data_IF_209977106209
#
_entry.id   IF_209977106209
#
_cell.length_a   1.000
_cell.length_b   1.000
_cell.length_c   1.000
_cell.angle_alpha   90.00
_cell.angle_beta   90.00
_cell.angle_gamma   90.00
#
_symmetry.space_group_name_H-M   'P 1'
#
loop_
_entity.id
_entity.type
_entity.pdbx_description
1 polymer ?
#
# COMPACT_ATOMS: atom_id res chain seq x y z
N UNK A 1 7.54 1.57 -6.88
CA UNK A 1 6.91 0.02 -7.43
C UNK A 1 7.35 -0.56 -8.59
N UNK A 2 7.38 -1.70 -9.27
CA UNK A 2 8.60 -1.69 -10.33
C UNK A 2 7.33 -2.66 -10.73
N UNK A 3 7.07 -2.83 -11.86
CA UNK A 3 6.21 -3.40 -13.32
C UNK A 3 7.30 -4.13 -14.51
N UNK A 4 7.16 -5.60 -14.07
CA UNK A 4 8.48 -6.23 -15.37
C UNK A 4 7.29 -6.78 -15.97
N UNK A 5 8.32 -6.76 -17.52
CA UNK A 5 7.33 -7.90 -18.20
C UNK A 5 8.25 -7.59 -19.30
N UNK A 6 8.31 -9.04 -20.54
CA UNK A 6 9.09 -9.38 -21.54
C UNK A 6 8.38 -8.28 -22.86
N UNK A 7 7.59 -8.40 -23.08
CA UNK A 7 6.50 -7.56 -24.12
C UNK A 7 6.43 -5.84 -23.88
N UNK A 8 7.87 -6.04 -24.54
CA UNK A 8 8.24 -4.60 -24.23
C UNK A 8 6.78 -3.26 -24.73
N UNK A 9 6.19 -3.94 -26.22
CA UNK A 9 5.07 -2.84 -27.05
C UNK A 9 4.17 -3.02 -25.94
N UNK A 10 3.88 -3.75 -25.17
CA UNK A 10 2.50 -4.01 -24.43
C UNK A 10 2.87 -2.30 -23.03
N UNK A 11 4.12 -2.67 -22.65
CA UNK A 11 4.94 -1.92 -21.83
C UNK A 11 4.63 -0.37 -22.04
N UNK A 12 5.18 -0.49 -23.34
CA UNK A 12 5.35 1.03 -23.88
C UNK A 12 3.98 1.82 -24.85
N UNK A 13 2.55 0.96 -24.70
CA UNK A 13 1.33 1.01 -25.18
C UNK A 13 0.60 1.67 -23.27
N UNK A 14 0.89 1.04 -22.66
CA UNK A 14 0.49 1.46 -21.01
C UNK A 14 1.39 1.98 -20.41
N UNK A 15 2.64 2.40 -20.46
CA UNK A 15 3.21 2.86 -19.42
C UNK A 15 1.98 4.39 -18.97
N UNK A 16 1.39 5.02 -19.73
CA UNK A 16 0.60 6.03 -19.72
C UNK A 16 -0.30 5.97 -18.23
N UNK A 17 -0.22 4.81 -17.66
CA UNK A 17 -0.91 4.47 -16.64
C UNK A 17 -0.68 4.61 -15.65
N UNK A 18 1.18 4.77 -15.58
CA UNK A 18 2.17 5.10 -14.34
C UNK A 18 2.18 6.34 -13.98
N UNK A 19 1.41 7.39 -14.77
CA UNK A 19 1.47 8.88 -15.05
C UNK A 19 0.97 9.50 -14.24
N UNK A 20 1.78 10.54 -13.13
CA UNK A 20 0.66 10.85 -11.91
C UNK A 20 -0.45 11.98 -12.78
N UNK A 21 -1.72 11.52 -12.11
CA UNK A 21 -2.68 12.41 -12.48
C UNK A 21 -2.32 14.08 -12.16
N UNK A 22 -3.65 14.72 -12.56
CA UNK A 22 -3.72 15.98 -11.95
C UNK A 22 -3.71 16.15 -10.85
N UNK A 23 -4.49 15.20 -9.88
CA UNK A 23 -5.13 15.43 -8.40
C UNK A 23 -3.97 14.81 -7.85
N UNK A 24 -2.85 14.14 -8.32
CA UNK A 24 -1.72 13.86 -7.51
C UNK A 24 -0.57 15.00 -6.89
N UNK A 25 -0.74 16.32 -8.12
CA UNK A 25 -0.20 17.66 -8.26
C UNK A 25 -0.60 18.58 -7.01
N UNK A 26 -2.44 18.55 -6.92
CA UNK A 26 -2.98 19.07 -6.12
C UNK A 26 -3.13 18.38 -4.47
N UNK A 27 -3.14 16.96 -4.70
CA UNK A 27 -3.14 16.30 -3.18
C UNK A 27 -1.92 15.49 -3.21
N UNK A 28 -1.05 16.50 -3.05
CA UNK A 28 0.38 15.18 -2.67
C UNK A 28 0.40 14.14 -1.91
N UNK A 29 1.13 13.42 -2.02
CA UNK A 29 1.37 11.76 -1.29
C UNK A 29 1.83 12.54 0.25
N UNK A 30 1.96 12.13 1.00
CA UNK A 30 2.90 12.11 2.31
C UNK A 30 4.50 11.78 1.95
N UNK A 31 4.29 10.47 1.96
CA UNK A 31 5.43 9.65 1.24
C UNK A 31 6.11 9.52 -0.34
N UNK A 32 7.00 9.49 -0.73
CA UNK A 32 7.95 9.45 -2.09
C UNK A 32 6.94 8.15 -2.89
N UNK A 33 6.68 8.18 -3.65
CA UNK A 33 6.20 6.94 -4.32
C UNK A 33 6.94 7.22 -6.02
N UNK A 34 7.66 5.99 -6.56
CA UNK A 34 8.43 6.00 -7.66
C UNK A 34 7.78 4.92 -8.11
N UNK A 35 7.40 5.16 -9.84
CA UNK A 35 6.92 3.75 -10.76
C UNK A 35 8.23 3.78 -11.70
N UNK A 36 8.35 2.21 -11.61
CA UNK A 36 9.31 1.75 -12.75
C UNK A 36 8.90 0.99 -13.80
N UNK A 37 8.42 1.17 -14.65
CA UNK A 37 8.19 0.43 -15.70
C UNK A 37 9.31 -0.55 -16.71
N UNK A 38 9.95 -2.09 -16.43
CA UNK A 38 11.11 -2.57 -16.85
C UNK A 38 10.55 -3.69 -17.98
N UNK A 39 11.03 -3.57 -18.84
CA UNK A 39 10.92 -5.10 -19.56
C UNK A 39 12.44 -6.02 -18.80
N UNK A 40 12.06 -7.01 -18.79
CA UNK A 40 12.77 -8.16 -17.78
C UNK A 40 11.82 -9.60 -17.83
N UNK A 41 12.93 -10.76 -18.33
CA UNK A 41 11.91 -12.09 -17.66
C UNK A 41 11.93 -12.33 -16.01
N UNK A 42 10.78 -12.57 -15.88
CA UNK A 42 10.93 -12.72 -14.00
C UNK A 42 11.78 -14.30 -13.90
N UNK A 43 12.30 -14.25 -14.44
CA UNK A 43 13.38 -15.88 -14.56
C UNK A 43 14.71 -15.45 -14.33
N UNK A 44 14.89 -13.89 -14.31
CA UNK A 44 16.37 -13.35 -14.18
C UNK A 44 16.71 -12.86 -12.93
N UNK A 45 17.82 -13.39 -12.37
CA UNK A 45 18.55 -12.59 -10.90
C UNK A 45 18.81 -11.28 -11.57
N UNK A 46 18.33 -10.27 -11.12
CA UNK A 46 19.00 -8.79 -11.11
C UNK A 46 19.18 -7.97 -9.60
N UNK A 47 20.23 -7.04 -10.73
CA UNK A 47 20.17 -6.47 -9.27
C UNK A 47 19.05 -5.41 -8.87
N UNK A 48 18.06 -5.13 -9.99
CA UNK A 48 16.60 -4.24 -9.89
C UNK A 48 15.77 -4.98 -8.72
N UNK A 49 15.87 -5.83 -8.83
CA UNK A 49 14.80 -6.60 -7.69
C UNK A 49 15.26 -7.10 -6.47
N UNK A 50 16.26 -6.89 -6.06
CA UNK A 50 16.67 -6.44 -4.33
C UNK A 50 16.33 -6.07 -3.78
N UNK A 51 15.80 -6.50 -2.06
CA UNK A 51 15.46 -5.67 -0.99
C UNK A 51 13.73 -5.44 -1.71
N UNK A 52 13.19 -6.23 -2.39
CA UNK A 52 11.50 -6.27 -2.54
C UNK A 52 11.04 -7.14 -1.35
N UNK A 53 9.79 -6.01 -1.00
CA UNK A 53 9.41 -6.83 0.11
C UNK A 53 7.74 -7.60 -0.67
N UNK A 54 7.59 -7.11 -1.64
CA UNK A 54 6.43 -8.11 -2.34
C UNK A 54 6.43 -8.17 -3.70
N UNK A 55 6.36 -9.47 -3.84
CA UNK A 55 5.88 -9.68 -5.21
C UNK A 55 4.46 -10.30 -5.83
N UNK A 56 4.47 -10.06 -6.92
CA UNK A 56 2.73 -10.12 -7.37
C UNK A 56 2.82 -10.95 -8.99
N UNK A 57 2.93 -12.09 -9.23
CA UNK A 57 2.60 -12.76 -10.53
C UNK A 57 1.04 -12.88 -10.71
N UNK A 58 0.09 -12.20 -11.00
CA UNK A 58 -0.93 -12.63 -11.38
C UNK A 58 -1.08 -13.51 -12.76
N UNK A 59 -2.04 -14.60 -12.63
CA UNK A 59 -2.20 -14.98 -14.23
C UNK A 59 -0.72 -14.79 -15.28
N UNK A 60 0.08 -15.26 -15.02
CA UNK A 60 1.00 -15.52 -15.52
C UNK A 60 2.21 -16.71 -15.46
N UNK A 61 2.25 -17.55 -15.15
CA UNK A 61 2.56 -18.80 -14.58
C UNK A 61 2.25 -20.24 -16.05
N UNK A 62 0.91 -20.10 -16.27
CA UNK A 62 0.19 -20.74 -17.46
C UNK A 62 0.77 -20.06 -18.63
N UNK A 63 1.28 -19.05 -18.38
CA UNK A 63 1.97 -18.64 -20.09
C UNK A 63 3.24 -19.26 -20.18
N UNK A 64 3.82 -19.85 -19.34
CA UNK A 64 5.48 -20.09 -18.88
C UNK A 64 5.22 -21.47 -19.56
N UNK A 65 6.39 -21.90 -20.43
CA UNK A 65 6.60 -23.08 -20.56
C UNK A 65 7.47 -23.89 -19.40
N UNK A 66 7.48 -25.48 -19.63
CA UNK A 66 8.06 -25.94 -18.13
C UNK A 66 9.42 -25.66 -17.56
N UNK A 67 9.98 -25.66 -18.71
CA UNK A 67 11.92 -25.26 -18.46
C UNK A 67 12.27 -23.86 -17.84
N UNK A 68 10.66 -22.82 -18.36
CA UNK A 68 10.87 -21.33 -17.97
C UNK A 68 10.19 -21.62 -16.54
N UNK A 69 9.06 -22.50 -16.39
CA UNK A 69 8.42 -22.00 -14.98
C UNK A 69 9.29 -22.67 -13.72
N UNK A 70 10.05 -23.80 -14.06
CA UNK A 70 11.18 -24.45 -13.14
C UNK A 70 12.07 -23.35 -12.58
N UNK A 71 12.35 -22.21 -13.41
CA UNK A 71 13.77 -21.03 -12.84
C UNK A 71 12.79 -19.98 -12.22
N UNK A 72 11.44 -19.59 -12.15
CA UNK A 72 10.71 -19.01 -11.37
C UNK A 72 10.89 -18.96 -10.14
N UNK A 73 10.63 -20.08 -9.18
CA UNK A 73 10.65 -20.14 -8.04
C UNK A 73 12.22 -19.83 -7.35
N UNK A 74 13.36 -20.41 -8.67
CA UNK A 74 14.91 -20.32 -7.90
C UNK A 74 14.77 -18.53 -8.12
N UNK A 75 15.11 -17.67 -9.15
CA UNK A 75 14.59 -16.60 -9.08
C UNK A 75 13.93 -15.87 -7.91
N UNK A 76 12.54 -16.12 -7.57
CA UNK A 76 11.48 -15.48 -6.51
C UNK A 76 11.69 -16.08 -5.00
N UNK A 77 11.66 -16.77 -4.77
CA UNK A 77 12.34 -17.77 -3.56
C UNK A 77 13.51 -17.51 -3.24
N UNK A 78 14.64 -18.24 -4.17
CA UNK A 78 15.70 -17.92 -3.87
C UNK A 78 16.78 -16.96 -3.70
N UNK A 79 16.40 -15.92 -5.07
CA UNK A 79 17.22 -14.93 -5.34
C UNK A 79 16.75 -13.21 -4.08
N UNK A 80 15.34 -12.91 -4.76
CA UNK A 80 14.69 -12.25 -4.45
C UNK A 80 14.01 -11.75 -2.98
N UNK A 81 14.17 -13.38 -2.74
CA UNK A 81 13.16 -13.75 -1.09
C UNK A 81 12.48 -12.79 -0.69
N UNK A 82 11.21 -12.15 -0.91
CA UNK A 82 10.40 -11.14 -0.79
C UNK A 82 9.50 -11.71 0.47
N UNK A 83 9.13 -10.78 1.49
CA UNK A 83 8.39 -11.28 2.63
C UNK A 83 7.32 -11.71 2.13
N UNK A 84 6.45 -11.26 0.97
CA UNK A 84 5.16 -12.18 0.35
C UNK A 84 5.43 -12.21 -1.16
N UNK A 85 4.93 -12.94 -1.51
CA UNK A 85 5.10 -13.54 -2.84
C UNK A 85 3.25 -14.30 -2.93
N UNK A 86 2.49 -13.45 -3.99
CA UNK A 86 1.53 -13.71 -4.29
C UNK A 86 1.20 -14.32 -6.13
N UNK A 87 1.02 -15.52 -6.37
CA UNK A 87 0.60 -16.01 -7.44
C UNK A 87 -0.70 -16.84 -7.61
N UNK A 88 -1.21 -16.35 -8.68
CA UNK A 88 -2.55 -16.69 -9.48
C UNK A 88 -2.69 -17.28 -10.90
N UNK A 89 -3.44 -17.93 -10.58
CA UNK A 89 -3.56 -19.41 -12.13
C UNK A 89 -4.88 -19.71 -12.35
N UNK A 90 -5.84 -20.07 -13.76
CA UNK A 90 -6.76 -20.72 -13.80
C UNK A 90 -6.91 -21.74 -12.70
N UNK A 91 -7.92 -21.97 -12.38
CA UNK A 91 -8.29 -23.46 -12.01
C UNK A 91 -9.14 -24.06 -13.08
N UNK A 92 -8.53 -25.21 -13.57
CA UNK A 92 -9.20 -26.21 -14.77
C UNK A 92 -10.57 -27.12 -14.08
N UNK A 93 -10.27 -27.83 -13.10
CA UNK A 93 -11.83 -27.85 -12.45
C UNK A 93 -13.39 -26.90 -12.85
N UNK A 94 -12.60 -25.52 -12.84
CA UNK A 94 -14.03 -24.76 -12.97
C UNK A 94 -14.38 -24.77 -14.32
N UNK A 95 -13.31 -25.01 -15.15
CA UNK A 95 -13.67 -24.96 -16.85
C UNK A 95 -15.23 -26.10 -17.35
N UNK A 96 -15.27 -26.82 -16.67
CA UNK A 96 -16.85 -27.13 -16.82
C UNK A 96 -18.18 -26.10 -17.01
N UNK A 97 -17.91 -24.84 -16.38
CA UNK A 97 -18.98 -23.76 -16.05
C UNK A 97 -18.71 -22.63 -17.50
N UNK A 98 -17.67 -22.88 -18.28
CA UNK A 98 -17.72 -22.46 -19.39
C UNK A 98 -17.76 -22.69 -20.58
N UNK A 99 -18.21 -22.18 -21.53
CA UNK A 99 -19.04 -22.12 -22.94
C UNK A 99 -17.98 -22.31 -23.88
N UNK A 100 -17.53 -21.63 -24.07
CA UNK A 100 -16.43 -22.00 -24.83
C UNK A 100 -14.83 -21.85 -24.56
N UNK A 101 -14.69 -23.06 -24.71
CA UNK A 101 -13.35 -23.34 -24.26
C UNK A 101 -12.46 -23.68 -25.85
N UNK A 102 -11.89 -23.56 -25.57
CA UNK A 102 -10.60 -24.02 -26.46
C UNK A 102 -10.40 -25.60 -27.18
N UNK A 103 -10.09 -26.44 -28.34
CA UNK A 103 -10.39 -27.63 -28.39
C UNK A 103 -9.32 -28.15 -27.51
N UNK A 104 -8.28 -27.95 -26.71
CA UNK A 104 -7.54 -28.29 -25.86
C UNK A 104 -7.84 -28.16 -24.47
N UNK A 105 -9.42 -27.83 -24.65
CA UNK A 105 -9.92 -27.69 -23.12
C UNK A 105 -9.36 -26.46 -22.19
N UNK A 106 -8.33 -25.84 -22.70
CA UNK A 106 -8.00 -23.75 -22.14
C UNK A 106 -9.15 -23.02 -22.14
N UNK A 107 -9.54 -22.19 -21.40
CA UNK A 107 -9.81 -20.71 -21.47
C UNK A 107 -8.87 -19.70 -22.49
N UNK A 108 -7.71 -19.93 -23.01
CA UNK A 108 -6.98 -18.80 -23.79
C UNK A 108 -6.20 -19.59 -24.38
N UNK A 109 -5.90 -19.21 -25.65
CA UNK A 109 -4.93 -19.59 -26.46
C UNK A 109 -3.66 -20.17 -26.33
N UNK A 110 -3.00 -19.05 -25.51
CA UNK A 110 -1.36 -18.80 -25.29
C UNK A 110 -1.35 -19.70 -24.29
N UNK A 111 -1.95 -20.30 -23.14
CA UNK A 111 -1.76 -21.13 -22.17
C UNK A 111 -1.40 -22.61 -22.78
N UNK A 112 -0.21 -22.66 -21.56
CA UNK A 112 0.43 -23.57 -22.18
C UNK A 112 0.26 -24.66 -21.18
N UNK A 113 -0.69 -24.76 -19.77
CA UNK A 113 -1.40 -25.43 -18.90
C UNK A 113 -2.38 -24.89 -18.18
N UNK A 114 -3.58 -25.37 -17.75
CA UNK A 114 -4.12 -25.01 -16.52
C UNK A 114 -4.40 -25.87 -15.97
N UNK A 115 -4.32 -25.99 -14.52
CA UNK A 115 -3.74 -26.53 -13.22
C UNK A 115 -5.41 -26.92 -12.82
N UNK A 116 -5.22 -28.01 -12.00
CA UNK A 116 -6.58 -28.71 -11.20
C UNK A 116 -5.90 -27.81 -9.89
N UNK A 117 -6.87 -27.92 -8.72
CA UNK A 117 -6.49 -27.29 -7.43
C UNK A 117 -5.69 -28.38 -6.66
N UNK A 118 -4.98 -29.76 -7.23
CA UNK A 118 -4.01 -30.59 -6.23
C UNK A 118 -2.76 -30.43 -7.09
N UNK A 119 -2.46 -30.13 -8.94
CA UNK A 119 -1.39 -29.81 -9.29
C UNK A 119 -0.98 -28.41 -8.64
N UNK A 120 -1.80 -27.29 -8.77
CA UNK A 120 -1.32 -25.99 -8.44
C UNK A 120 -0.84 -25.98 -7.05
N UNK A 121 -1.60 -26.91 -6.29
CA UNK A 121 -1.22 -27.20 -4.43
C UNK A 121 0.43 -28.29 -4.76
N UNK A 122 0.53 -29.17 -5.52
CA UNK A 122 1.59 -29.97 -5.54
C UNK A 122 2.76 -29.03 -5.77
N UNK A 123 2.62 -27.49 -7.37
CA UNK A 123 3.87 -27.26 -7.33
C UNK A 123 4.25 -25.94 -6.15
N UNK A 124 3.09 -25.58 -5.24
CA UNK A 124 2.90 -24.57 -4.52
C UNK A 124 3.86 -25.22 -2.95
N UNK A 125 3.81 -26.62 -2.55
CA UNK A 125 4.27 -27.45 -1.50
C UNK A 125 5.34 -28.03 -2.35
N UNK A 126 6.00 -28.08 -3.47
CA UNK A 126 7.51 -28.41 -3.73
C UNK A 126 8.35 -26.90 -3.81
N UNK A 127 7.46 -25.81 -3.71
CA UNK A 127 8.88 -24.55 -3.80
C UNK A 127 8.45 -24.28 -1.88
N UNK A 128 7.52 -25.16 -1.15
CA UNK A 128 7.94 -24.28 0.45
C UNK A 128 8.91 -25.49 0.53
N UNK A 129 8.92 -26.80 0.27
CA UNK A 129 9.90 -28.04 0.00
C UNK A 129 11.25 -27.53 -0.14
N UNK A 130 11.51 -26.84 -1.07
CA UNK A 130 13.11 -26.59 -1.79
C UNK A 130 13.01 -25.25 -0.92
N UNK A 131 12.35 -24.27 -0.51
CA UNK A 131 12.17 -22.63 0.38
C UNK A 131 11.80 -22.79 1.83
N UNK A 132 12.38 -23.58 2.35
CA UNK A 132 11.39 -23.75 4.00
C UNK A 132 11.10 -22.34 4.77
N UNK A 133 11.78 -21.61 4.44
CA UNK A 133 11.52 -19.68 5.02
C UNK A 133 10.23 -19.70 4.31
N UNK A 134 9.68 -20.06 3.71
CA UNK A 134 7.80 -19.63 3.37
C UNK A 134 6.81 -20.43 3.74
N UNK A 135 6.08 -20.16 4.41
CA UNK A 135 4.55 -20.63 4.07
C UNK A 135 3.49 -20.34 3.37
N UNK A 136 2.72 -21.08 3.01
CA UNK A 136 1.23 -20.83 1.69
C UNK A 136 0.41 -21.13 2.51
N UNK A 137 -0.56 -20.22 1.82
CA UNK A 137 -1.77 -20.32 2.22
C UNK A 137 -2.44 -20.05 0.66
N UNK A 138 -3.59 -20.79 0.53
CA UNK A 138 -4.76 -20.49 -0.89
C UNK A 138 -5.91 -19.89 -0.65
N UNK A 139 -5.91 -19.20 -1.80
CA UNK A 139 -7.76 -17.92 -1.93
C UNK A 139 -7.77 -18.46 -3.68
N UNK A 140 -8.78 -18.42 -3.24
CA UNK A 140 -9.64 -17.86 -4.86
C UNK A 140 -10.45 -16.80 -5.22
N UNK A 141 -10.65 -16.52 -6.46
CA UNK A 141 -11.29 -15.23 -7.16
C UNK A 141 -12.33 -16.31 -8.35
N UNK A 142 -13.75 -16.00 -8.19
CA UNK A 142 -15.17 -15.84 -8.86
C UNK A 142 -15.62 -17.57 -8.38
N UNK A 143 -16.68 -17.04 -7.66
CA UNK A 143 -17.16 -18.09 -7.17
C UNK A 143 -18.36 -19.07 -8.04
N UNK A 144 -18.75 -20.78 -7.83
CA UNK A 144 -19.75 -20.96 -9.15
C UNK A 144 -20.66 -20.54 -9.21
N UNK A 145 -21.53 -20.94 -10.17
CA UNK A 145 -22.96 -20.23 -10.06
C UNK A 145 -23.24 -20.38 -9.36
N UNK A 146 -24.67 -19.41 -8.85
CA UNK A 146 -25.27 -19.74 -7.17
C UNK A 146 -26.55 -21.28 -7.63
N UNK A 147 -26.82 -21.13 -8.82
CA UNK A 147 -27.84 -22.17 -9.27
C UNK A 147 -26.72 -23.75 -9.21
N UNK A 148 -25.55 -23.86 -9.16
CA UNK A 148 -24.51 -24.62 -9.21
C UNK A 148 -23.89 -25.13 -7.95
N UNK A 149 -23.85 -24.21 -7.19
CA UNK A 149 -23.05 -24.48 -5.85
C UNK A 149 -22.37 -25.16 -5.35
N UNK A 150 -24.19 -26.34 -5.36
CA UNK A 150 -24.48 -27.48 -4.54
C UNK A 150 -23.97 -28.97 -5.55
N UNK A 151 -24.00 -28.32 -6.53
CA UNK A 151 -24.08 -29.34 -7.32
C UNK A 151 -22.01 -30.12 -7.51
N UNK A 152 -21.71 -29.65 -7.49
CA UNK A 152 -19.92 -29.83 -7.63
C UNK A 152 -19.44 -29.18 -6.85
N UNK A 153 -18.06 -29.36 -5.99
CA UNK A 153 -17.13 -28.50 -5.54
C UNK A 153 -15.91 -28.29 -6.81
N UNK A 154 -16.08 -27.57 -6.91
CA UNK A 154 -14.54 -26.98 -8.25
C UNK A 154 -14.29 -26.05 -7.75
N UNK A 155 -14.20 -25.61 -6.57
CA UNK A 155 -13.44 -24.29 -6.18
C UNK A 155 -13.63 -22.95 -6.80
N UNK A 156 -12.66 -22.15 -6.84
CA UNK A 156 -12.96 -20.69 -7.22
C UNK A 156 -12.39 -21.14 -9.16
N UNK A 157 -13.04 -19.93 -9.78
CA UNK A 157 -12.63 -19.56 -11.13
C UNK A 157 -11.00 -19.50 -11.16
N UNK A 158 -10.24 -18.89 -10.50
CA UNK A 158 -9.20 -18.15 -10.45
C UNK A 158 -8.40 -19.13 -8.85
N UNK A 159 -7.46 -20.02 -8.89
CA UNK A 159 -6.88 -20.19 -7.66
C UNK A 159 -5.38 -19.23 -6.88
N UNK A 160 -5.56 -18.90 -5.77
CA UNK A 160 -4.18 -18.09 -5.61
C UNK A 160 -3.53 -18.77 -4.62
N UNK A 161 -1.53 -18.54 -4.31
CA UNK A 161 -0.83 -19.41 -3.51
C UNK A 161 -0.44 -17.80 -2.74
N UNK A 162 -0.70 -17.64 -1.53
CA UNK A 162 -0.03 -16.38 -0.89
C UNK A 162 1.09 -17.24 -0.30
N UNK A 163 2.67 -16.66 -0.43
CA UNK A 163 3.84 -17.13 0.17
C UNK A 163 4.13 -16.70 1.26
N UNK A 164 3.82 -16.16 2.71
CA UNK A 164 4.38 -15.32 3.12
C UNK A 164 6.57 -16.06 4.28
N UNK A 165 6.35 -15.26 4.18
CA UNK A 165 7.88 -15.22 4.73
C UNK A 165 8.27 -15.78 6.08
N UNK A 166 8.13 -17.35 6.35
CA UNK A 166 8.34 -17.12 7.92
C UNK A 166 8.37 -16.42 8.93
N UNK A 167 9.38 -15.26 8.98
CA UNK A 167 9.31 -14.09 9.62
C UNK A 167 8.30 -13.02 10.10
N UNK A 168 7.62 -12.85 8.74
CA UNK A 168 6.38 -11.83 8.69
C UNK A 168 5.38 -12.77 9.36
N UNK A 169 5.20 -14.17 9.39
CA UNK A 169 4.25 -14.60 10.50
C UNK A 169 4.92 -15.40 11.70
N UNK A 170 6.06 -14.37 12.61
CA UNK A 170 6.44 -14.67 13.38
C UNK A 170 6.80 -16.46 13.58
N UNK A 171 7.10 -17.16 12.85
CA UNK A 171 7.69 -18.16 12.51
C UNK A 171 9.29 -18.15 12.58
N UNK A 172 10.21 -18.77 12.93
CA UNK A 172 11.61 -18.85 12.65
C UNK A 172 11.91 -19.19 11.08
N UNK A 173 12.94 -18.17 11.00
CA UNK A 173 13.38 -18.78 9.33
C UNK A 173 14.20 -20.22 9.49
N UNK A 174 14.39 -21.09 8.56
CA UNK A 174 14.98 -22.14 8.79
C UNK A 174 16.32 -22.16 8.55
N UNK A 175 16.46 -20.71 7.40
CA UNK A 175 17.90 -20.73 6.86
C UNK A 175 18.32 -19.49 6.96
N UNK A 176 19.51 -18.73 7.00
CA UNK A 176 19.90 -17.30 6.78
C UNK A 176 19.28 -16.70 5.73
N UNK A 177 18.88 -15.41 5.30
CA UNK A 177 18.43 -15.07 4.31
C UNK A 177 19.57 -14.44 3.42
N UNK A 178 20.62 -15.24 2.81
CA UNK A 178 21.34 -15.49 1.79
C UNK A 178 21.29 -14.95 0.21
N UNK A 179 19.76 -15.27 -0.20
CA UNK A 179 19.19 -15.35 -1.25
C UNK A 179 20.08 -13.82 -2.04
N UNK A 180 20.00 -13.12 -1.52
CA UNK A 180 20.77 -11.72 -2.50
C UNK A 180 22.15 -11.87 -2.45
N UNK A 181 22.99 -12.76 -1.78
CA UNK A 181 24.45 -13.48 -2.54
C UNK A 181 24.65 -13.99 -3.38
N UNK A 182 23.54 -14.96 -3.69
CA UNK A 182 23.10 -15.18 -5.07
C UNK A 182 23.83 -14.70 -6.48
N UNK A 183 24.12 -15.00 -7.22
CA UNK A 183 24.91 -14.75 -8.25
C UNK A 183 24.11 -14.04 -9.62
N UNK A 184 24.34 -12.80 -10.58
CA UNK A 184 23.54 -12.38 -10.98
C UNK A 184 23.33 -13.10 -12.49
N UNK A 185 22.43 -13.03 -13.10
CA UNK A 185 22.14 -13.56 -14.33
C UNK A 185 23.19 -12.92 -15.10
N UNK A 186 23.68 -11.57 -15.25
CA UNK A 186 24.53 -10.75 -16.04
C UNK A 186 23.63 -9.90 -16.86
N UNK A 187 22.11 -10.04 -16.89
CA UNK A 187 21.35 -8.91 -17.76
C UNK A 187 20.85 -8.34 -16.68
N UNK A 188 20.42 -6.82 -17.09
CA UNK A 188 19.87 -5.50 -16.73
C UNK A 188 18.64 -5.64 -17.56
N UNK A 189 17.27 -5.08 -16.62
CA UNK A 189 16.14 -4.78 -17.43
C UNK A 189 16.37 -3.50 -17.51
N UNK A 190 15.74 -3.74 -18.81
CA UNK A 190 15.84 -2.39 -19.93
C UNK A 190 14.29 -1.41 -19.02
N UNK A 191 14.92 -0.01 -18.75
CA UNK A 191 14.15 0.92 -18.63
C UNK A 191 12.85 1.33 -19.63
N UNK A 192 12.01 1.34 -19.41
CA UNK A 192 11.00 2.01 -20.57
C UNK A 192 10.37 3.14 -20.00
N UNK A 193 9.82 3.17 -18.59
CA UNK A 193 9.27 4.02 -17.72
C UNK A 193 9.79 4.57 -16.38
N UNK A 194 10.28 5.58 -16.31
CA UNK A 194 10.41 5.70 -14.64
C UNK A 194 9.70 7.12 -14.68
N UNK A 195 8.99 7.10 -12.94
CA UNK A 195 8.38 8.40 -12.60
C UNK A 195 8.33 8.40 -11.26
N UNK A 196 8.80 9.65 -10.58
CA UNK A 196 8.36 9.98 -9.15
C UNK A 196 7.09 10.61 -8.84
N UNK A 197 6.38 10.44 -8.42
CA UNK A 197 4.83 10.98 -7.81
C UNK A 197 5.47 11.82 -7.08
N UNK A 198 4.72 13.16 -7.18
CA UNK A 198 4.65 14.44 -6.15
C UNK A 198 4.55 13.89 -5.10
N UNK A 199 5.24 14.68 -3.90
CA UNK A 199 4.96 14.31 -2.38
C UNK A 199 5.35 15.67 -1.98
N UNK A 200 4.51 15.51 -0.53
CA UNK A 200 4.74 16.56 -0.14
C UNK A 200 6.31 16.52 0.93
N UNK A 201 6.84 17.57 0.77
CA UNK A 201 8.06 17.65 1.28
C UNK A 201 8.05 18.47 2.38
N UNK A 202 8.28 18.60 3.70
CA UNK A 202 8.29 19.42 4.32
C UNK A 202 9.50 20.22 4.63
N UNK A 203 10.00 21.62 3.99
CA UNK A 203 10.94 21.82 3.69
C UNK A 203 11.19 22.94 5.14
N UNK A 204 10.21 22.92 5.71
CA UNK A 204 10.31 23.68 7.39
C UNK A 204 11.68 23.62 8.19
N UNK A 205 12.33 24.11 8.74
CA UNK A 205 13.06 23.87 9.41
C UNK A 205 12.28 23.29 11.18
N UNK A 206 13.38 22.96 11.92
CA UNK A 206 12.58 21.98 12.96
C UNK A 206 11.90 23.59 13.69
N UNK A 207 13.02 24.82 13.97
CA UNK A 207 11.86 25.86 14.53
C UNK A 207 10.67 25.89 14.05
N UNK A 208 11.05 26.02 12.61
CA UNK A 208 9.22 26.66 12.10
C UNK A 208 8.02 25.83 12.36
N UNK A 209 9.03 24.22 12.50
CA UNK A 209 7.34 23.23 12.86
C UNK A 209 7.10 23.31 14.14
N UNK A 210 8.23 23.19 15.06
CA UNK A 210 7.40 23.28 16.18
C UNK A 210 6.91 24.87 16.42
N UNK A 211 6.95 25.77 16.07
CA UNK A 211 6.43 27.17 16.30
C UNK A 211 5.07 27.45 15.48
N UNK A 212 4.97 26.71 14.33
CA UNK A 212 3.62 26.49 14.11
C UNK A 212 2.82 25.60 14.50
N UNK A 213 3.53 24.44 14.80
CA UNK A 213 2.13 23.69 15.66
C UNK A 213 2.09 24.95 17.38
N UNK A 214 2.77 25.35 17.51
CA UNK A 214 2.84 26.29 19.03
C UNK A 214 1.57 27.13 18.50
N UNK A 215 1.67 27.63 17.63
CA UNK A 215 0.45 28.87 17.07
C UNK A 215 -0.65 28.46 16.29
N UNK A 216 -0.49 27.22 16.33
CA UNK A 216 -2.20 26.50 15.61
C UNK A 216 -2.46 25.80 17.19
N UNK A 217 -1.86 25.48 18.61
CA UNK A 217 -2.53 25.31 20.05
C UNK A 217 -2.64 26.45 20.46
N UNK A 218 -2.09 27.10 20.34
CA UNK A 218 -2.07 28.63 20.78
C UNK A 218 -3.74 29.43 20.65
N UNK A 219 -3.40 29.33 18.58
CA UNK A 219 -5.07 29.69 18.63
C UNK A 219 -6.03 29.18 18.67
N UNK A 220 -6.02 27.57 18.57
CA UNK A 220 -6.95 26.87 18.63
C UNK A 220 -7.71 26.80 20.63
N UNK A 221 -6.97 27.13 21.09
CA UNK A 221 -7.60 27.24 22.96
C UNK A 221 -7.26 28.68 23.22
N UNK A 222 -7.03 29.49 22.48
CA UNK A 222 -6.94 30.79 22.78
C UNK A 222 -8.08 31.43 23.90
N UNK A 223 -9.76 31.21 23.59
CA UNK A 223 -11.04 31.23 24.06
C UNK A 223 -11.14 30.44 24.56
N UNK A 224 -10.42 29.19 25.21
CA UNK A 224 -11.09 28.16 26.04
C UNK A 224 -11.26 28.57 27.60
N UNK A 225 -12.74 28.61 28.13
CA UNK A 225 -12.39 29.53 29.09
C UNK A 225 -12.17 28.37 30.19
N UNK A 226 -11.97 27.28 30.20
CA UNK A 226 -11.52 25.93 31.21
C UNK A 226 -10.29 26.48 30.99
N UNK A 227 -9.58 27.36 30.48
CA UNK A 227 -8.21 27.64 30.75
C UNK A 227 -7.83 29.12 31.39
N UNK A 228 -9.25 29.68 31.46
CA UNK A 228 -9.45 31.34 31.77
C UNK A 228 -8.98 31.73 33.04
N UNK A 229 -7.95 31.92 33.96
CA UNK A 229 -7.67 32.15 35.31
C UNK A 229 -8.78 33.45 35.82
N UNK A 230 -9.66 33.70 36.41
CA UNK A 230 -10.48 34.80 36.96
C UNK A 230 -9.99 35.69 37.16
N UNK A 231 -8.83 35.09 38.99
CA UNK A 231 -8.18 36.33 39.86
C UNK A 231 -7.31 36.75 38.68
N UNK A 232 -6.44 36.00 37.77
CA UNK A 232 -5.48 36.98 37.17
C UNK A 232 -5.67 37.54 35.95
N UNK A 233 -6.80 37.51 34.97
CA UNK A 233 -7.40 37.71 33.96
C UNK A 233 -6.75 37.46 32.71
N UNK A 234 -5.92 36.38 32.99
CA UNK A 234 -5.45 35.56 31.94
C UNK A 234 -5.65 34.14 31.70
N UNK A 235 -5.43 33.88 30.32
CA UNK A 235 -5.11 32.55 29.95
C UNK A 235 -3.89 31.35 30.63
N UNK A 236 -4.10 30.57 30.84
CA UNK A 236 -2.94 29.59 31.18
C UNK A 236 -3.18 28.51 30.40
N UNK A 237 -2.27 28.18 29.14
CA UNK A 237 -2.67 26.77 28.27
C UNK A 237 -1.62 25.80 28.39
N UNK A 238 -2.31 24.57 29.17
CA UNK A 238 -1.10 23.30 29.40
C UNK A 238 -0.38 23.31 27.97
N UNK A 239 0.83 23.14 28.14
CA UNK A 239 1.78 23.31 27.06
C UNK A 239 2.11 21.69 27.01
N UNK A 240 1.40 20.50 27.55
CA UNK A 240 1.91 19.35 27.42
C UNK A 240 1.77 18.66 26.30
N UNK A 241 0.25 19.21 25.15
CA UNK A 241 0.33 18.49 23.81
C UNK A 241 1.19 18.87 23.05
N UNK A 242 1.74 20.36 23.00
CA UNK A 242 2.94 21.26 22.16
C UNK A 242 4.15 20.03 22.68
N UNK A 243 4.57 19.45 24.43
CA UNK A 243 5.75 18.85 24.87
C UNK A 243 5.66 18.12 23.54
N UNK A 244 4.29 16.98 23.65
CA UNK A 244 4.18 15.44 23.32
C UNK A 244 4.15 15.26 21.58
N UNK A 245 4.25 16.79 21.04
CA UNK A 245 5.01 17.65 19.62
C UNK A 245 5.74 17.32 19.23
N UNK A 246 6.94 18.22 19.98
CA UNK A 246 7.83 18.59 20.77
C UNK A 246 9.23 17.20 20.30
N UNK A 247 8.65 16.13 21.36
CA UNK A 247 9.21 15.40 21.47
C UNK A 247 9.62 14.29 20.78
N UNK A 248 8.09 14.00 19.63
CA UNK A 248 7.99 13.27 18.18
C UNK A 248 8.62 13.93 17.51
N UNK A 249 8.88 15.10 17.30
CA UNK A 249 10.19 16.02 16.69
C UNK A 249 11.58 15.67 16.80
N UNK A 250 12.26 14.95 18.34
CA UNK A 250 13.28 14.76 18.47
C UNK A 250 13.57 16.06 19.20
N UNK A 251 12.68 17.43 19.70
CA UNK A 251 13.30 18.51 20.10
C UNK A 251 12.97 18.56 21.86
N UNK A 252 14.30 18.85 22.62
CA UNK A 252 14.06 18.74 24.12
C UNK A 252 12.90 20.34 24.64
N UNK A 253 12.65 19.72 25.55
CA UNK A 253 11.61 20.98 26.11
C UNK A 253 12.30 22.13 26.49
N UNK A 254 14.01 22.10 26.28
CA UNK A 254 14.34 23.74 27.05
C UNK A 254 14.42 24.35 25.37
N UNK A 255 14.94 23.75 24.69
CA UNK A 255 14.94 24.02 23.21
C UNK A 255 13.33 24.47 22.74
N UNK A 256 12.02 23.92 23.04
CA UNK A 256 11.01 24.21 22.67
C UNK A 256 10.62 25.44 23.73
N UNK A 257 10.81 25.63 24.53
CA UNK A 257 11.16 27.07 25.73
C UNK A 257 11.75 28.09 24.89
N UNK A 258 12.62 28.04 24.67
CA UNK A 258 13.56 28.87 23.45
C UNK A 258 13.25 29.27 22.33
N UNK A 259 12.78 28.78 21.53
CA UNK A 259 11.52 28.47 20.59
C UNK A 259 10.27 29.49 20.68
N UNK A 260 9.87 29.42 21.93
CA UNK A 260 8.87 29.99 22.21
C UNK A 260 8.84 31.56 22.91
N UNK A 261 10.16 31.29 23.52
CA UNK A 261 10.47 33.11 24.24
C UNK A 261 11.11 33.51 22.87
N UNK A 262 11.58 32.70 21.88
CA UNK A 262 12.25 33.68 20.55
C UNK A 262 11.00 34.21 19.96
N UNK A 263 9.72 34.00 19.83
CA UNK A 263 8.89 34.10 19.57
C UNK A 263 7.90 35.18 20.30
N UNK A 264 8.32 35.51 21.46
CA UNK A 264 7.35 36.11 22.49
C UNK A 264 6.82 35.72 23.13
N UNK A 265 6.82 34.63 23.08
CA UNK A 265 5.72 33.81 24.27
C UNK A 265 6.02 33.44 25.35
N UNK A 266 4.89 33.77 26.40
CA UNK A 266 5.43 34.13 27.81
C UNK A 266 4.71 32.45 28.29
N UNK A 267 5.83 31.73 28.96
CA UNK A 267 5.57 30.42 29.86
C UNK A 267 5.99 30.24 31.44
N UNK A 268 4.89 30.24 31.96
CA UNK A 268 5.39 30.20 33.34
C UNK A 268 4.92 28.60 34.09
N UNK A 269 5.65 27.79 34.76
CA UNK A 269 5.55 26.96 34.91
C UNK A 269 5.32 25.78 33.82
N UNK A 270 4.36 25.15 33.67
CA UNK A 270 3.38 24.54 32.41
C UNK A 270 2.41 24.72 31.82
N UNK A 271 2.34 26.25 31.56
CA UNK A 271 1.40 27.09 31.26
C UNK A 271 2.11 27.91 30.35
N UNK A 272 1.45 28.23 29.04
CA UNK A 272 1.55 29.61 28.07
C UNK A 272 0.69 30.36 28.77
N UNK A 273 1.19 31.34 29.07
CA UNK A 273 0.07 33.08 29.67
C UNK A 273 -0.70 33.55 28.22
N UNK A 274 -1.49 33.30 27.98
CA UNK A 274 -1.69 34.65 27.31
C UNK A 274 -2.46 35.75 27.62
N UNK A 275 -2.36 37.27 27.38
CA UNK A 275 -3.55 37.97 28.37
C UNK A 275 -4.98 37.84 27.89
N UNK A 276 -5.80 38.24 28.58
CA UNK A 276 -7.13 38.71 28.14
C UNK A 276 -7.09 40.01 27.12
N UNK A 277 -8.04 39.39 25.94
CA UNK A 277 -7.84 40.37 25.01
C UNK A 277 -9.77 41.17 25.13
N UNK A 278 -9.15 42.42 25.48
CA UNK A 278 -10.48 43.61 25.61
C UNK A 278 -11.26 43.13 23.44
N UNK A 279 -12.20 42.98 23.86
CA UNK A 279 -13.36 42.42 22.93
C UNK A 279 -13.85 43.82 21.52
N UNK A 280 -12.34 44.57 21.26
CA UNK A 280 -12.67 45.28 20.71
C UNK A 280 -12.24 45.45 19.23
N UNK A 281 -11.39 44.30 18.97
CA UNK A 281 -10.31 44.60 17.65
C UNK A 281 -11.11 42.78 16.74
N UNK A 282 -12.32 43.46 15.98
CA UNK A 282 -13.31 42.61 15.14
C UNK A 282 -12.57 41.28 14.56
N UNK A 283 -12.78 40.41 14.78
CA UNK A 283 -12.05 39.18 13.85
C UNK A 283 -13.14 38.32 14.65
N UNK A 284 -14.50 38.29 14.74
CA UNK A 284 -15.36 36.94 15.03
C UNK A 284 -14.84 35.68 14.53
N UNK A 285 -14.61 34.61 15.49
CA UNK A 285 -15.45 33.25 15.14
C UNK A 285 -15.30 32.24 16.36
N UNK A 286 -16.08 32.65 17.39
CA UNK A 286 -16.47 31.61 18.74
C UNK A 286 -17.18 30.93 18.54
N UNK A 287 -15.99 29.47 18.38
CA UNK A 287 -17.01 28.43 18.28
C UNK A 287 -16.89 27.91 20.06
N UNK A 288 -18.08 28.07 20.59
CA UNK A 288 -18.12 27.59 21.80
C UNK A 288 -18.18 26.15 21.90
N UNK A 289 -16.32 26.13 22.47
CA UNK A 289 -16.60 24.69 22.82
C UNK A 289 -17.15 24.08 24.21
N UNK A 290 -18.00 24.42 24.66
CA UNK A 290 -18.92 23.62 25.26
C UNK A 290 -19.35 22.21 25.39
N UNK A 291 -19.28 21.63 24.13
CA UNK A 291 -20.01 20.09 23.94
C UNK A 291 -18.94 19.12 23.47
N UNK A 292 -17.50 19.11 24.09
CA UNK A 292 -17.14 17.74 24.17
C UNK A 292 -16.20 17.30 25.30
N UNK A 293 -17.71 17.06 25.90
CA UNK A 293 -17.51 16.48 27.28
C UNK A 293 -18.59 15.22 27.55
N UNK A 294 -18.66 13.86 26.11
CA UNK A 294 -19.32 12.66 26.71
C UNK A 294 -18.19 11.81 25.72
N UNK A 295 -18.11 10.77 26.93
CA UNK A 295 -17.77 9.29 27.14
C UNK A 295 -17.09 8.61 26.27
N UNK A 296 -15.74 8.68 27.23
CA UNK A 296 -15.04 7.04 27.17
C UNK A 296 -16.43 6.00 27.63
N UNK A 297 -16.92 5.31 26.87
CA UNK A 297 -16.91 3.34 27.00
C UNK A 297 -17.58 3.19 25.92
N UNK A 298 -17.82 2.17 25.08
CA UNK A 298 -18.71 1.04 25.05
C UNK A 298 -19.75 1.17 24.00
N UNK A 299 -19.30 0.16 22.83
CA UNK A 299 -20.24 -0.63 22.41
C UNK A 299 -21.88 -0.68 21.27
N UNK A 300 -21.51 -1.60 20.40
CA UNK A 300 -22.26 -1.66 19.83
C UNK A 300 -23.93 -1.55 18.94
N UNK A 301 -23.35 -1.26 17.83
CA UNK A 301 -24.52 -1.94 16.27
C UNK A 301 -25.48 -1.00 16.14
N UNK A 302 -25.68 -0.98 14.76
CA UNK A 302 -26.83 -0.94 13.69
C UNK A 302 -28.02 0.25 13.12
N UNK A 303 -27.63 0.33 11.76
CA UNK A 303 -28.57 -0.56 11.02
C UNK A 303 -28.59 1.27 9.96
N UNK A 304 -28.57 1.22 9.00
CA UNK A 304 -29.18 1.96 7.79
C UNK A 304 -28.92 3.07 7.37
N UNK A 305 -28.57 3.33 6.06
CA UNK A 305 -29.41 4.19 5.01
C UNK A 305 -28.54 4.45 3.42
N UNK A 306 -28.88 3.68 2.58
CA UNK A 306 -28.37 3.92 1.35
C UNK A 306 -28.46 5.73 0.65
N UNK A 307 -27.34 6.05 0.21
CA UNK A 307 -27.69 6.88 -1.06
C UNK A 307 -26.86 7.11 -2.01
N UNK A 308 -27.04 6.49 -3.32
CA UNK A 308 -26.95 6.35 -4.48
C UNK A 308 -25.51 7.64 -4.22
N UNK A 309 -24.04 7.37 -5.03
CA UNK A 309 -23.60 7.86 -5.98
C UNK A 309 -22.92 7.42 -7.15
N UNK A 310 -23.66 8.24 -8.15
CA UNK A 310 -23.77 7.92 -9.44
C UNK A 310 -22.13 7.26 -10.01
N UNK A 311 -21.63 6.37 -10.39
CA UNK A 311 -20.03 5.96 -11.17
C UNK A 311 -20.56 6.75 -12.86
N UNK A 312 -19.73 7.77 -13.10
CA UNK A 312 -20.08 7.53 -14.66
C UNK A 312 -19.11 7.00 -15.30
N UNK A 313 -19.46 5.56 -15.64
CA UNK A 313 -18.93 4.89 -16.74
C UNK A 313 -18.77 5.51 -18.36
N UNK A 314 -17.29 5.60 -18.78
CA UNK A 314 -17.23 6.06 -19.89
C UNK A 314 -17.26 4.49 -20.84
N UNK A 315 -18.17 4.87 -21.89
CA UNK A 315 -18.50 3.99 -22.82
C UNK A 315 -17.47 3.72 -23.67
N UNK A 316 -16.61 2.87 -23.55
CA UNK A 316 -15.14 2.62 -24.91
C UNK A 316 -16.60 1.30 -25.68
N UNK A 317 -17.44 1.51 -26.33
CA UNK A 317 -17.83 0.68 -27.36
C UNK A 317 -16.87 0.76 -28.53
N UNK A 318 -16.23 -0.54 -29.34
CA UNK A 318 -15.48 -0.55 -30.59
C UNK A 318 -13.34 -0.45 -30.32
N UNK A 319 -12.92 -1.44 -29.32
CA UNK A 319 -11.52 -1.57 -29.72
C UNK A 319 -11.71 -3.52 -30.06
N UNK A 320 -11.88 -3.72 -31.77
CA UNK A 320 -11.35 -4.81 -32.40
C UNK A 320 -10.46 -4.64 -32.20
N UNK A 321 -9.17 -4.91 -31.59
CA UNK A 321 -7.86 -4.92 -31.79
C UNK A 321 -7.10 -6.41 -31.08
N UNK A 322 -6.54 -7.23 -32.53
CA UNK A 322 -5.89 -8.30 -32.10
C UNK A 322 -4.80 -8.21 -31.42
N UNK A 323 -4.14 -7.84 -29.97
CA UNK A 323 -2.80 -7.97 -29.35
C UNK A 323 -2.59 -9.77 -28.75
N UNK A 324 -2.58 -10.22 -29.31
CA UNK A 324 -2.12 -11.45 -29.34
C UNK A 324 -0.58 -11.82 -28.34
N UNK A 325 -1.15 -11.87 -27.40
CA UNK A 325 0.40 -11.94 -26.59
C UNK A 325 0.63 -13.28 -27.07
N UNK A 326 2.14 -13.10 -26.87
CA UNK A 326 3.52 -14.21 -27.11
C UNK A 326 4.31 -13.89 -26.10
N UNK A 327 4.15 -14.93 -24.97
CA UNK A 327 4.94 -14.84 -23.39
C UNK A 327 6.35 -15.63 -23.49
N UNK A 328 7.10 -15.84 -24.91
CA UNK A 328 8.18 -16.24 -24.71
C UNK A 328 9.64 -15.18 -25.42
#
# INVERSE_FOLDING_TARGET
>A
FQQVDIDEKVLSVFQQRAVPLVSDYLHKREEPLRIEVLKGSITDSVEQLRNVDVVIGLEIIEHLHADVLEKVPENIFGFVQPKLAIFSTPNSEFNVFFDSLLGNGFRHFDHKFEWSRAEFRAWTDNICHRYPNYSVAFLGLGNPPDDKRDVEDVGFATQMALFARNDLIKKPLATDLNGQSLPLSGVKYKEIYTVDFPYYKDERTQDEKIWCEAQYFINRYRYATIYFNVDRHIYQLPWLQLMDFARKENVSQEELLDILRNHNIQVEGNFIIMPEYDDDDDHGLCYELNDLNLELNNEYNNQCGNGDVASTAFNIENAKDDSEECWD
#
